data_IF_353879284177
#
_entry.id   IF_353879284177
#
_cell.length_a   1.000
_cell.length_b   1.000
_cell.length_c   1.000
_cell.angle_alpha   90.00
_cell.angle_beta   90.00
_cell.angle_gamma   90.00
#
_symmetry.space_group_name_H-M   'P 1'
#
loop_
_entity.id
_entity.type
_entity.pdbx_description
1 polymer ?
#
# COMPACT_ATOMS: atom_id res chain seq x y z
N UNK A 1 -39.16 15.94 12.31
CA UNK A 1 -39.03 14.82 11.77
C UNK A 1 -37.72 14.60 10.91
N UNK A 2 -37.28 16.11 10.05
CA UNK A 2 -36.21 16.18 9.14
C UNK A 2 -34.82 15.82 9.86
N UNK A 3 -34.57 17.23 11.18
CA UNK A 3 -34.10 17.45 12.15
C UNK A 3 -33.61 16.52 12.99
N UNK A 4 -34.25 14.96 13.57
CA UNK A 4 -33.83 13.96 13.71
C UNK A 4 -33.16 13.10 13.20
N UNK A 5 -33.89 12.89 11.49
CA UNK A 5 -33.25 12.06 10.66
C UNK A 5 -31.68 12.29 9.99
N UNK A 6 -31.36 14.30 10.11
CA UNK A 6 -30.14 14.16 10.15
C UNK A 6 -29.46 13.89 11.44
N UNK A 7 -30.14 13.64 12.44
CA UNK A 7 -28.67 14.19 13.32
C UNK A 7 -28.62 12.23 13.72
N UNK A 8 -29.07 10.99 13.04
CA UNK A 8 -29.42 10.05 13.06
C UNK A 8 -28.47 8.99 12.17
N UNK A 9 -28.25 10.15 11.11
CA UNK A 9 -27.44 9.03 9.90
C UNK A 9 -26.03 9.36 10.27
N UNK A 10 -25.23 8.11 10.33
CA UNK A 10 -23.58 8.60 10.99
C UNK A 10 -23.28 9.04 9.66
N UNK A 11 -22.01 9.29 9.81
CA UNK A 11 -20.93 10.26 8.99
C UNK A 11 -19.99 9.49 8.99
N UNK A 12 -19.45 9.38 8.11
CA UNK A 12 -17.65 8.81 7.40
C UNK A 12 -16.93 10.00 7.02
N UNK A 13 -16.07 10.33 7.14
CA UNK A 13 -15.07 11.64 7.14
C UNK A 13 -13.94 11.51 6.70
N UNK A 14 -12.94 11.52 5.68
CA UNK A 14 -11.67 10.95 5.88
C UNK A 14 -10.81 11.97 6.46
N UNK A 15 -9.98 11.81 7.15
CA UNK A 15 -9.47 12.69 8.27
C UNK A 15 -7.51 12.47 7.79
N UNK A 16 -6.97 13.41 8.07
CA UNK A 16 -5.59 13.47 8.00
C UNK A 16 -4.87 13.68 9.45
N UNK A 17 -4.02 13.15 9.55
CA UNK A 17 -3.27 14.13 10.48
C UNK A 17 -2.96 15.81 10.88
N UNK A 18 -3.13 15.89 11.60
CA UNK A 18 -3.44 17.61 11.90
C UNK A 18 -1.50 17.91 12.00
N UNK A 19 -1.01 19.30 11.92
CA UNK A 19 0.68 19.61 11.45
C UNK A 19 0.95 19.38 12.87
N UNK A 20 0.28 18.95 14.12
CA UNK A 20 1.37 18.37 15.23
C UNK A 20 1.44 17.05 15.27
N UNK A 21 1.22 15.96 14.35
CA UNK A 21 1.08 14.34 14.56
C UNK A 21 0.11 13.66 15.68
N UNK A 22 -0.72 14.43 16.27
CA UNK A 22 -1.49 14.30 17.86
C UNK A 22 -2.81 14.24 17.71
N UNK A 23 -3.60 14.82 16.62
CA UNK A 23 -5.08 15.18 16.11
C UNK A 23 -5.37 14.77 14.89
N UNK A 24 -6.33 14.14 14.45
CA UNK A 24 -6.82 13.85 12.76
C UNK A 24 -7.93 14.75 12.62
N UNK A 25 -7.81 15.53 11.45
CA UNK A 25 -8.98 16.40 10.88
C UNK A 25 -8.97 16.36 9.47
N UNK A 26 -10.49 16.88 9.32
CA UNK A 26 -10.73 16.87 8.16
C UNK A 26 -10.25 17.87 7.30
N UNK A 27 -9.35 17.36 6.33
CA UNK A 27 -8.72 18.28 5.36
C UNK A 27 -8.69 18.32 4.00
N UNK A 28 -9.58 18.53 2.95
CA UNK A 28 -10.29 17.76 1.96
C UNK A 28 -9.10 18.76 0.99
N UNK A 29 -8.34 19.44 1.08
CA UNK A 29 -7.25 20.32 0.33
C UNK A 29 -5.93 19.64 -0.04
N UNK A 30 -5.86 18.56 1.54
CA UNK A 30 -4.97 17.88 1.16
C UNK A 30 -5.00 17.06 0.50
N UNK A 31 -3.62 16.17 -0.20
CA UNK A 31 -3.67 15.22 -0.77
C UNK A 31 -3.39 14.18 0.41
N UNK A 32 -3.85 12.60 0.56
CA UNK A 32 -4.15 11.74 1.23
C UNK A 32 -2.26 10.93 1.05
N UNK A 33 -2.95 10.13 2.32
CA UNK A 33 -1.55 8.76 1.78
C UNK A 33 -1.82 7.94 0.50
N UNK A 34 -1.07 7.48 -0.57
CA UNK A 34 -1.25 7.32 -1.21
C UNK A 34 -1.50 5.30 -0.80
N UNK A 35 -1.26 4.82 0.56
CA UNK A 35 -1.38 3.77 0.68
C UNK A 35 -2.79 3.34 2.00
N UNK A 36 -2.91 4.33 2.33
CA UNK A 36 -3.56 3.93 3.85
C UNK A 36 -4.61 5.35 3.40
N UNK A 37 -5.88 5.04 3.86
CA UNK A 37 -6.96 5.65 4.10
C UNK A 37 -7.54 6.02 5.72
N UNK A 38 -7.61 6.89 6.21
CA UNK A 38 -7.87 6.93 7.79
C UNK A 38 -9.12 8.17 7.29
N UNK A 39 -10.65 7.09 8.14
CA UNK A 39 -11.71 7.50 8.39
C UNK A 39 -12.44 7.61 9.67
N UNK A 40 -12.70 8.73 10.12
CA UNK A 40 -13.37 8.96 11.43
C UNK A 40 -14.84 8.25 11.09
N UNK A 41 -15.28 7.84 11.78
CA UNK A 41 -17.14 7.11 11.71
C UNK A 41 -17.49 8.10 13.44
N UNK A 42 -18.95 8.99 12.66
CA UNK A 42 -19.13 9.79 13.81
C UNK A 42 -20.99 9.72 13.39
N UNK A 43 -21.06 8.97 14.84
CA UNK A 43 -22.55 8.21 15.39
C UNK A 43 -22.29 6.45 15.11
N UNK A 44 -23.76 6.39 15.91
CA UNK A 44 -23.78 5.49 15.87
C UNK A 44 -24.56 3.83 14.48
N UNK A 45 -23.62 2.82 14.76
CA UNK A 45 -24.05 1.85 13.69
C UNK A 45 -24.95 1.19 13.60
N UNK A 46 -26.36 1.77 13.20
CA UNK A 46 -27.60 0.58 12.73
C UNK A 46 -28.62 0.95 11.67
N UNK A 47 -29.32 0.03 11.54
CA UNK A 47 -30.44 0.29 10.20
C UNK A 47 -30.79 1.29 9.69
N UNK A 48 -30.83 1.20 8.22
CA UNK A 48 -30.80 3.06 7.80
C UNK A 48 -29.73 3.64 7.50
N UNK A 49 -28.75 3.37 8.23
CA UNK A 49 -27.80 4.13 8.35
C UNK A 49 -26.09 3.54 7.68
N UNK A 50 -26.20 2.56 6.89
CA UNK A 50 -25.24 1.73 6.82
C UNK A 50 -24.74 1.27 5.15
N UNK A 51 -26.03 1.77 4.43
CA UNK A 51 -25.73 1.51 3.24
C UNK A 51 -24.85 3.33 2.73
N UNK A 52 -25.23 4.19 3.42
CA UNK A 52 -24.57 5.38 3.06
C UNK A 52 -23.41 5.32 3.74
N UNK A 53 -22.47 4.48 4.67
CA UNK A 53 -21.37 3.82 5.22
C UNK A 53 -20.55 3.61 3.91
N UNK A 54 -21.41 2.44 3.27
CA UNK A 54 -20.42 1.72 2.87
C UNK A 54 -20.33 2.09 1.29
N UNK A 55 -21.51 2.53 0.83
CA UNK A 55 -21.52 3.63 -0.37
C UNK A 55 -19.96 4.67 -0.28
N UNK A 56 -19.98 5.30 0.53
CA UNK A 56 -18.99 6.35 0.99
C UNK A 56 -17.83 5.86 0.78
N UNK A 57 -17.25 5.10 1.67
CA UNK A 57 -16.17 4.13 1.57
C UNK A 57 -15.71 3.42 0.10
N UNK A 58 -16.76 3.14 -0.57
CA UNK A 58 -16.31 2.41 -1.71
C UNK A 58 -16.17 3.65 -2.76
N UNK A 59 -16.89 4.89 -3.12
CA UNK A 59 -16.76 5.84 -3.62
C UNK A 59 -15.24 6.00 -3.26
N UNK A 60 -15.02 6.51 -2.03
CA UNK A 60 -13.71 6.98 -1.74
C UNK A 60 -12.41 6.27 -1.97
N UNK A 61 -12.67 4.93 -2.41
CA UNK A 61 -11.57 3.90 -2.25
C UNK A 61 -11.50 3.80 -4.12
N UNK A 62 -12.66 3.65 -4.79
CA UNK A 62 -13.06 4.00 -6.47
C UNK A 62 -12.09 5.27 -6.86
N UNK A 63 -12.01 6.13 -6.10
CA UNK A 63 -11.60 7.54 -6.39
C UNK A 63 -9.94 7.87 -6.46
N UNK A 64 -9.26 6.62 -5.52
CA UNK A 64 -8.00 6.16 -4.43
C UNK A 64 -7.48 4.79 -4.98
N UNK A 65 -7.31 4.51 -6.01
CA UNK A 65 -7.56 2.74 -6.28
C UNK A 65 -5.73 2.65 -5.41
N UNK A 66 -5.36 3.45 -5.46
CA UNK A 66 -3.55 3.12 -4.68
C UNK A 66 -3.67 2.65 -2.87
N UNK A 67 -4.79 3.22 -2.61
CA UNK A 67 -4.99 2.86 -1.21
C UNK A 67 -5.52 1.46 -0.71
N UNK A 68 -5.00 0.75 -0.19
CA UNK A 68 -5.39 -0.24 -0.05
C UNK A 68 -5.89 -0.50 1.42
N UNK A 69 -5.15 -0.23 2.27
CA UNK A 69 -5.55 0.28 3.89
C UNK A 69 -6.46 1.19 3.90
N UNK A 70 -7.24 0.90 5.12
CA UNK A 70 -8.34 1.64 5.70
C UNK A 70 -7.82 1.70 7.15
N UNK A 71 -7.99 2.43 7.85
CA UNK A 71 -7.76 2.75 9.25
C UNK A 71 -9.29 3.50 10.12
N UNK A 72 -10.69 2.63 10.36
CA UNK A 72 -12.00 3.11 10.93
C UNK A 72 -11.11 3.65 12.35
N UNK A 73 -11.65 4.62 12.57
CA UNK A 73 -11.75 5.37 14.02
C UNK A 73 -12.87 5.69 14.57
N UNK A 74 -13.12 4.56 15.71
CA UNK A 74 -14.34 4.49 16.00
C UNK A 74 -14.67 4.60 17.34
N UNK A 75 -14.16 5.92 17.49
CA UNK A 75 -14.25 6.94 18.86
C UNK A 75 -15.45 7.25 19.61
N UNK A 76 -16.43 7.76 18.28
CA UNK A 76 -17.76 8.68 18.16
C UNK A 76 -18.90 7.24 17.97
N UNK A 77 -18.30 5.96 18.14
CA UNK A 77 -19.41 4.79 17.64
C UNK A 77 -19.55 4.36 19.23
N UNK A 78 -20.86 4.54 19.57
CA UNK A 78 -21.05 3.85 20.85
C UNK A 78 -22.10 2.75 20.70
N UNK A 79 -22.49 2.42 19.67
CA UNK A 79 -23.66 1.45 19.48
C UNK A 79 -23.81 0.57 18.00
N UNK A 80 -23.84 -0.59 17.87
CA UNK A 80 -23.93 -1.19 16.43
C UNK A 80 -24.63 -2.77 16.91
N UNK A 81 -25.44 -2.38 15.69
CA UNK A 81 -26.07 -3.70 15.82
C UNK A 81 -25.99 -4.53 14.67
N UNK A 82 -27.15 -5.61 14.36
CA UNK A 82 -26.90 -6.47 13.29
C UNK A 82 -26.08 -5.99 12.11
N UNK A 83 -26.90 -4.78 11.81
CA UNK A 83 -27.35 -3.88 10.48
C UNK A 83 -25.66 -3.00 10.15
N UNK A 84 -25.48 -2.97 11.54
CA UNK A 84 -23.53 -2.17 11.05
C UNK A 84 -22.76 -3.22 11.16
N UNK A 85 -23.10 -4.50 11.70
CA UNK A 85 -21.54 -5.40 11.72
C UNK A 85 -21.93 -5.58 10.28
N UNK A 86 -22.75 -5.67 9.46
CA UNK A 86 -23.13 -6.06 7.66
C UNK A 86 -22.38 -5.26 7.41
N UNK A 87 -22.87 -4.07 7.42
CA UNK A 87 -21.84 -3.07 6.95
C UNK A 87 -20.35 -2.93 6.85
N UNK A 88 -20.11 -3.06 8.49
CA UNK A 88 -18.76 -3.44 8.21
C UNK A 88 -18.08 -4.68 7.55
N UNK A 89 -18.58 -6.02 7.51
CA UNK A 89 -18.38 -7.18 6.51
C UNK A 89 -17.57 -6.29 4.74
N UNK A 90 -19.27 -5.73 4.53
CA UNK A 90 -18.91 -5.32 3.17
C UNK A 90 -17.67 -4.19 3.07
N UNK A 91 -17.40 -3.81 3.90
CA UNK A 91 -16.46 -2.91 4.01
C UNK A 91 -15.31 -3.43 3.74
N UNK A 92 -15.40 -4.78 4.61
CA UNK A 92 -13.48 -5.47 4.98
C UNK A 92 -13.80 -6.24 3.02
N UNK A 93 -14.99 -6.94 2.65
CA UNK A 93 -14.98 -7.66 1.51
C UNK A 93 -14.20 -6.50 0.56
N UNK A 94 -14.85 -5.12 0.41
CA UNK A 94 -14.45 -4.40 -0.62
C UNK A 94 -12.92 -4.45 -0.51
N UNK A 95 -12.20 -4.24 0.38
CA UNK A 95 -11.09 -3.63 0.57
C UNK A 95 -10.27 -5.01 0.78
N UNK A 96 -10.47 -6.24 0.84
CA UNK A 96 -9.73 -7.68 0.71
C UNK A 96 -9.72 -7.82 -0.05
N UNK A 97 -10.48 -7.83 -1.34
CA UNK A 97 -11.02 -7.88 -3.09
C UNK A 97 -10.05 -6.98 -3.87
N UNK A 98 -9.53 -5.93 -2.97
CA UNK A 98 -8.54 -4.71 -3.79
C UNK A 98 -7.01 -5.42 -3.11
N UNK A 99 -7.07 -6.61 -2.60
CA UNK A 99 -5.82 -7.24 -1.93
C UNK A 99 -5.33 -5.84 -0.80
N UNK A 100 -6.07 -5.62 -0.34
CA UNK A 100 -5.88 -4.72 0.98
C UNK A 100 -6.35 -5.05 2.19
N UNK A 101 -6.89 -4.68 3.30
CA UNK A 101 -7.32 -4.88 4.62
C UNK A 101 -8.19 -3.63 5.29
N UNK A 102 -8.84 -4.06 6.78
CA UNK A 102 -9.32 -3.14 7.16
C UNK A 102 -8.76 -2.80 8.34
N UNK A 103 -8.77 -2.13 9.14
CA UNK A 103 -8.11 -1.87 10.60
C UNK A 103 -8.99 -0.73 11.29
N UNK A 104 -8.95 -1.01 12.83
CA UNK A 104 -9.85 -0.37 13.07
C UNK A 104 -9.06 -0.19 14.73
N UNK A 105 -9.47 1.04 15.16
CA UNK A 105 -9.30 1.57 16.61
C UNK A 105 -9.77 2.29 17.43
N UNK A 106 -10.01 2.41 18.56
CA UNK A 106 -10.86 3.16 19.46
C UNK A 106 -12.10 2.53 19.69
N UNK A 107 -11.93 1.45 19.41
CA UNK A 107 -13.46 0.07 19.76
C UNK A 107 -14.13 0.24 20.97
N UNK A 108 -14.84 0.73 20.80
CA UNK A 108 -15.98 1.12 22.38
C UNK A 108 -15.94 -0.54 23.15
N UNK A 109 -15.89 -0.24 23.91
CA UNK A 109 -16.33 -2.37 24.45
C UNK A 109 -17.78 -2.90 24.44
N UNK A 110 -19.17 -1.90 24.21
CA UNK A 110 -20.00 -1.87 23.83
C UNK A 110 -20.18 -2.92 22.01
N UNK A 111 -19.38 -1.98 21.88
CA UNK A 111 -19.47 -2.63 19.76
C UNK A 111 -18.31 -3.73 19.86
N UNK A 112 -17.49 -3.86 20.73
CA UNK A 112 -16.34 -5.15 20.90
C UNK A 112 -16.63 -6.09 20.94
N UNK A 113 -17.72 -6.23 22.03
CA UNK A 113 -18.95 -7.37 22.83
C UNK A 113 -20.08 -7.61 21.57
N UNK A 114 -20.34 -6.59 20.90
CA UNK A 114 -21.44 -6.57 19.53
C UNK A 114 -20.36 -7.61 18.52
N UNK A 115 -19.24 -6.91 17.78
CA UNK A 115 -18.61 -7.52 17.58
C UNK A 115 -17.93 -9.23 17.47
N UNK A 116 -17.59 -9.85 18.58
CA UNK A 116 -17.31 -10.93 19.41
C UNK A 116 -18.57 -11.90 18.89
N UNK A 117 -19.87 -11.78 19.27
CA UNK A 117 -20.88 -12.37 19.85
C UNK A 117 -21.92 -12.55 18.65
N UNK A 118 -20.97 -11.65 17.09
CA UNK A 118 -21.73 -11.98 15.82
C UNK A 118 -20.65 -12.77 14.87
N UNK A 119 -19.63 -12.86 15.72
CA UNK A 119 -18.33 -13.33 14.69
C UNK A 119 -17.41 -12.61 14.17
N UNK A 120 -17.62 -11.18 13.36
CA UNK A 120 -17.25 -10.67 13.14
C UNK A 120 -15.64 -10.22 13.40
N UNK A 121 -15.58 -10.10 14.79
CA UNK A 121 -13.88 -9.74 15.18
C UNK A 121 -12.92 -11.36 15.14
N UNK A 122 -13.63 -12.45 14.76
CA UNK A 122 -12.90 -13.28 14.38
C UNK A 122 -12.54 -13.34 12.52
N UNK A 123 -13.51 -12.85 12.16
CA UNK A 123 -13.80 -12.70 10.44
C UNK A 123 -12.76 -11.36 10.28
N UNK A 124 -12.48 -10.35 11.14
CA UNK A 124 -11.29 -9.14 11.10
C UNK A 124 -10.15 -10.01 11.27
N UNK A 125 -10.19 -10.62 12.19
CA UNK A 125 -8.80 -10.63 13.35
C UNK A 125 -8.90 -9.64 14.50
N UNK A 126 -7.77 -10.33 15.10
CA UNK A 126 -7.98 -9.92 16.68
C UNK A 126 -6.62 -8.60 16.32
N UNK A 127 -5.63 -8.99 15.40
CA UNK A 127 -4.42 -8.02 15.32
C UNK A 127 -4.74 -6.78 14.78
N UNK A 128 -6.38 -6.60 14.04
CA UNK A 128 -6.63 -5.61 13.10
C UNK A 128 -7.34 -4.49 13.87
N UNK A 129 -7.29 -5.08 15.33
CA UNK A 129 -7.86 -4.16 16.59
C UNK A 129 -6.75 -3.47 17.31
N UNK A 130 -6.36 -2.09 16.95
CA UNK A 130 -5.45 -1.17 17.06
C UNK A 130 -5.29 -0.61 18.42
N UNK A 131 -4.31 -0.86 19.23
CA UNK A 131 -4.03 0.78 20.34
C UNK A 131 -4.26 1.83 19.53
N UNK A 132 -4.44 3.19 20.33
CA UNK A 132 -4.66 4.47 19.58
C UNK A 132 -3.30 4.75 19.05
N UNK A 133 -2.47 4.95 20.26
CA UNK A 133 -1.05 5.61 20.33
C UNK A 133 -0.20 4.55 19.21
N UNK A 134 -0.29 3.78 18.99
CA UNK A 134 0.51 3.45 17.76
C UNK A 134 -0.14 2.59 16.76
N UNK A 135 -1.21 3.10 16.47
CA UNK A 135 -1.95 2.44 15.38
C UNK A 135 -1.58 3.01 13.85
N UNK A 136 -1.06 3.71 13.86
CA UNK A 136 -0.11 4.33 12.21
C UNK A 136 0.83 3.82 12.54
N UNK A 137 1.62 3.89 13.57
CA UNK A 137 3.25 3.26 13.90
C UNK A 137 3.37 1.66 13.71
N UNK A 138 1.96 0.99 13.87
CA UNK A 138 1.94 -0.48 13.63
C UNK A 138 1.71 -0.75 12.72
N UNK A 139 0.71 -0.23 11.68
CA UNK A 139 0.65 -0.13 10.13
C UNK A 139 1.63 0.25 9.32
N UNK A 140 2.39 1.52 9.72
CA UNK A 140 3.74 2.02 9.24
C UNK A 140 4.64 0.75 9.13
N UNK A 141 4.94 0.15 10.00
CA UNK A 141 6.09 -1.02 10.02
C UNK A 141 5.57 -2.23 9.80
N UNK A 142 4.29 -2.81 9.74
CA UNK A 142 3.97 -3.91 9.53
C UNK A 142 2.95 -4.32 8.12
N UNK A 143 2.51 -3.37 7.79
CA UNK A 143 1.88 -3.26 7.14
C UNK A 143 1.41 -2.61 5.61
N UNK A 144 2.21 -1.14 5.80
CA UNK A 144 2.64 -0.61 4.73
C UNK A 144 3.71 -1.22 4.24
N UNK A 145 3.75 -0.66 2.50
CA UNK A 145 5.10 -1.36 2.10
C UNK A 145 5.81 0.29 2.00
N UNK A 146 6.93 0.07 2.69
CA UNK A 146 8.02 1.48 2.83
C UNK A 146 9.06 1.42 1.78
N UNK A 147 8.27 0.71 0.65
CA UNK A 147 9.37 1.00 -0.69
C UNK A 147 8.13 2.26 -1.22
N UNK A 148 6.78 2.17 -1.39
CA UNK A 148 5.89 3.12 -2.08
C UNK A 148 6.21 4.41 -0.89
N UNK A 149 6.51 4.35 0.59
CA UNK A 149 7.14 5.32 1.22
C UNK A 149 8.18 6.40 1.03
N UNK A 150 8.94 5.78 0.95
CA UNK A 150 10.60 6.26 0.37
C UNK A 150 10.83 6.47 -0.91
N UNK A 151 10.24 6.17 -2.25
CA UNK A 151 10.32 6.40 -3.87
C UNK A 151 9.36 6.77 -4.34
N UNK A 152 8.09 6.58 -4.13
CA UNK A 152 7.03 6.46 -4.60
C UNK A 152 6.06 8.13 -4.02
N UNK A 153 5.89 7.98 -2.81
CA UNK A 153 5.80 8.96 -2.11
C UNK A 153 6.10 10.46 -1.36
N UNK A 154 5.76 11.73 -1.73
CA UNK A 154 6.26 12.76 -1.76
C UNK A 154 5.67 13.39 -0.67
N UNK A 155 4.29 12.98 -0.31
CA UNK A 155 3.55 13.43 0.38
C UNK A 155 3.83 13.79 1.78
N UNK A 156 4.30 12.46 2.61
CA UNK A 156 4.92 12.27 3.83
C UNK A 156 3.97 12.39 4.76
N UNK A 157 2.71 12.07 4.83
CA UNK A 157 1.47 12.26 5.75
C UNK A 157 1.37 12.60 7.57
N UNK A 158 2.30 10.80 7.69
CA UNK A 158 2.38 10.93 9.14
C UNK A 158 3.55 10.88 9.56
N UNK A 159 3.83 11.27 10.71
CA UNK A 159 4.91 11.47 11.66
C UNK A 159 6.02 10.25 11.58
N UNK A 160 5.32 9.29 11.02
CA UNK A 160 6.37 7.88 10.79
C UNK A 160 6.87 8.14 9.55
N UNK A 161 6.75 8.84 8.07
CA UNK A 161 7.10 8.83 7.35
C UNK A 161 7.97 10.49 6.98
N UNK A 162 8.01 11.20 8.20
CA UNK A 162 8.95 12.14 8.13
C UNK A 162 10.41 11.89 8.27
N UNK A 163 10.91 11.04 8.53
CA UNK A 163 12.77 10.72 8.98
C UNK A 163 12.72 9.47 7.89
N UNK A 164 11.95 9.46 7.11
CA UNK A 164 12.18 8.73 5.44
C UNK A 164 13.19 8.88 5.14
N UNK A 165 14.44 8.20 4.75
CA UNK A 165 15.39 8.45 3.45
C UNK A 165 15.04 9.05 2.44
N UNK A 166 14.93 10.14 2.02
CA UNK A 166 14.66 10.91 0.89
C UNK A 166 15.91 10.18 -0.29
N UNK A 167 15.37 10.10 -1.52
CA UNK A 167 16.25 9.11 -2.55
C UNK A 167 16.71 10.70 -2.59
N UNK A 168 18.51 10.40 -2.54
CA UNK A 168 19.49 11.52 -3.52
C UNK A 168 18.94 11.90 -4.40
N UNK A 169 18.62 13.78 -4.12
CA UNK A 169 17.98 14.06 -5.35
C UNK A 169 19.38 14.36 -6.00
N UNK A 170 20.12 13.59 -7.38
CA UNK A 170 21.47 14.24 -8.27
C UNK A 170 20.70 16.05 -8.39
N UNK A 171 21.96 17.07 -7.83
CA UNK A 171 21.44 18.45 -8.87
C UNK A 171 20.97 18.39 -9.61
N UNK A 172 19.74 18.72 -9.98
CA UNK A 172 19.16 19.51 -10.75
C UNK A 172 19.71 19.68 -12.16
N UNK A 173 20.33 19.24 -13.32
CA UNK A 173 20.58 19.97 -14.89
C UNK A 173 18.92 19.05 -15.71
N UNK A 174 18.21 19.54 -15.74
CA UNK A 174 17.48 19.59 -16.74
C UNK A 174 16.10 18.84 -15.70
N UNK A 175 14.50 18.96 -16.13
CA UNK A 175 13.58 18.84 -15.70
C UNK A 175 13.03 17.24 -16.91
N UNK A 176 13.74 16.23 -15.94
CA UNK A 176 13.23 14.81 -16.23
C UNK A 176 11.49 14.91 -16.08
N UNK A 177 11.18 14.86 -17.68
CA UNK A 177 10.11 14.44 -17.61
C UNK A 177 9.81 12.95 -16.96
N UNK A 178 8.58 13.48 -15.71
CA UNK A 178 7.72 12.47 -14.76
C UNK A 178 7.30 11.24 -15.39
N UNK A 179 7.61 11.09 -16.78
CA UNK A 179 6.84 9.75 -16.90
C UNK A 179 8.19 9.19 -17.93
N UNK A 180 9.10 8.37 -17.54
CA UNK A 180 9.90 7.13 -18.11
C UNK A 180 9.19 6.61 -19.15
N UNK A 181 9.41 6.81 -20.44
CA UNK A 181 8.44 6.40 -21.18
C UNK A 181 9.14 4.47 -20.96
N UNK A 182 7.71 4.11 -21.02
CA UNK A 182 7.76 2.57 -20.41
C UNK A 182 8.15 1.98 -22.08
N UNK A 183 8.01 2.40 -22.77
CA UNK A 183 8.95 2.55 -24.29
C UNK A 183 10.12 2.27 -24.50
N UNK A 184 11.20 2.78 -23.47
CA UNK A 184 12.46 2.62 -23.66
C UNK A 184 13.42 1.17 -22.85
N UNK A 185 12.61 1.13 -22.02
CA UNK A 185 13.34 -0.25 -21.25
C UNK A 185 12.86 -1.57 -21.57
N UNK A 186 14.07 -2.35 -21.91
CA UNK A 186 13.61 -3.68 -22.23
C UNK A 186 13.19 -4.36 -21.26
N UNK A 187 11.87 -5.36 -21.49
CA UNK A 187 11.25 -5.79 -20.46
C UNK A 187 11.14 -7.69 -21.09
N UNK A 188 11.01 -8.65 -19.64
CA UNK A 188 10.38 -9.97 -20.38
C UNK A 188 9.29 -10.53 -19.69
N UNK A 189 8.68 -11.20 -20.36
CA UNK A 189 7.77 -11.40 -19.29
C UNK A 189 7.67 -12.52 -18.40
N UNK A 190 7.10 -13.14 -17.42
CA UNK A 190 7.58 -14.50 -16.67
C UNK A 190 7.53 -15.31 -17.21
N UNK A 191 7.36 -15.87 -18.05
CA UNK A 191 7.32 -17.12 -18.96
C UNK A 191 8.72 -17.06 -19.79
N UNK A 192 8.99 -15.69 -20.43
CA UNK A 192 10.20 -15.52 -21.22
C UNK A 192 11.53 -15.50 -20.13
N UNK A 193 11.40 -15.18 -19.28
CA UNK A 193 12.71 -15.20 -17.86
C UNK A 193 12.21 -16.59 -17.35
N UNK A 194 11.37 -17.45 -17.14
CA UNK A 194 11.18 -18.52 -16.37
C UNK A 194 12.39 -19.37 -17.70
N UNK A 195 11.77 -19.34 -18.41
CA UNK A 195 12.37 -20.02 -19.74
C UNK A 195 14.17 -19.81 -19.74
N UNK A 196 14.81 -18.39 -19.70
CA UNK A 196 15.74 -18.21 -19.74
C UNK A 196 16.46 -18.87 -18.62
N UNK A 197 15.86 -18.95 -17.48
CA UNK A 197 15.99 -19.86 -16.00
C UNK A 197 16.80 -20.73 -16.14
N UNK A 198 16.23 -21.46 -16.87
CA UNK A 198 16.40 -23.15 -17.34
C UNK A 198 17.59 -23.06 -18.50
N UNK A 199 18.21 -22.09 -19.22
CA UNK A 199 19.06 -22.18 -19.57
C UNK A 199 20.38 -21.98 -19.62
N UNK A 200 21.43 -22.69 -20.44
CA UNK A 200 22.66 -22.20 -20.09
C UNK A 200 23.66 -21.71 -19.16
N UNK A 201 23.21 -20.03 -20.01
CA UNK A 201 23.32 -18.54 -19.50
C UNK A 201 22.28 -17.99 -18.89
N UNK A 202 21.72 -18.83 -17.74
CA UNK A 202 20.60 -17.79 -17.09
C UNK A 202 21.11 -16.34 -16.22
N UNK A 203 19.99 -14.99 -16.62
CA UNK A 203 20.71 -14.10 -16.30
C UNK A 203 20.55 -13.97 -14.71
N UNK A 204 20.89 -12.77 -14.50
CA UNK A 204 21.02 -12.40 -12.73
C UNK A 204 19.51 -11.54 -12.66
N UNK A 205 18.46 -12.33 -12.12
CA UNK A 205 17.99 -11.82 -11.24
C UNK A 205 18.32 -11.14 -9.53
N UNK A 206 18.01 -9.62 -9.79
CA UNK A 206 17.92 -8.82 -8.94
C UNK A 206 16.45 -8.14 -8.46
N UNK A 207 16.43 -8.43 -7.29
CA UNK A 207 15.42 -8.05 -6.60
C UNK A 207 15.40 -7.06 -5.93
N UNK A 208 14.72 -6.04 -6.39
CA UNK A 208 15.04 -4.44 -5.75
C UNK A 208 13.88 -4.02 -4.76
N UNK A 209 13.23 -5.00 -4.18
CA UNK A 209 12.45 -4.85 -3.08
C UNK A 209 13.42 -4.97 -2.02
N UNK A 210 12.03 -4.45 -0.91
CA UNK A 210 12.87 -4.37 0.45
C UNK A 210 13.15 -5.82 0.99
N UNK A 211 14.55 -5.83 2.24
CA UNK A 211 14.61 -7.36 2.77
C UNK A 211 13.40 -8.18 2.45
N UNK A 212 12.44 -7.68 3.57
CA UNK A 212 11.19 -7.75 4.20
C UNK A 212 10.11 -8.62 3.28
N UNK A 213 10.29 -7.90 2.48
CA UNK A 213 9.37 -8.08 0.94
C UNK A 213 9.86 -9.33 0.16
N UNK A 214 11.61 -9.23 0.09
CA UNK A 214 11.82 -10.63 -0.42
C UNK A 214 12.35 -12.22 0.14
N UNK A 215 11.92 -11.54 1.89
CA UNK A 215 12.14 -12.64 2.24
C UNK A 215 10.76 -13.48 2.67
N UNK A 216 9.66 -12.78 2.03
CA UNK A 216 7.79 -13.01 2.03
C UNK A 216 7.76 -14.32 1.12
N UNK A 217 8.71 -14.43 -0.14
CA UNK A 217 8.97 -14.56 -1.14
C UNK A 217 9.67 -14.01 -2.53
N UNK A 218 10.11 -14.79 -3.46
CA UNK A 218 11.17 -14.52 -4.39
C UNK A 218 11.25 -15.45 -5.43
N UNK A 219 11.50 -14.86 -6.49
CA UNK A 219 11.84 -15.63 -7.68
C UNK A 219 13.17 -16.53 -7.21
N UNK A 220 13.17 -17.70 -7.20
CA UNK A 220 14.24 -18.77 -7.00
C UNK A 220 15.72 -18.42 -7.95
N UNK A 221 17.08 -18.03 -7.19
CA UNK A 221 17.99 -18.09 -7.74
C UNK A 221 17.90 -16.28 -7.66
N UNK A 222 17.23 -15.52 -6.87
CA UNK A 222 16.68 -13.75 -6.82
C UNK A 222 18.04 -13.38 -5.97
N UNK A 223 18.60 -12.22 -6.17
CA UNK A 223 19.51 -11.85 -5.36
C UNK A 223 19.10 -10.29 -4.84
N UNK A 224 18.59 -9.87 -3.05
CA UNK A 224 18.40 -9.11 -2.72
C UNK A 224 19.20 -7.92 -2.79
N UNK A 225 18.73 -6.99 -3.70
CA UNK A 225 19.43 -5.51 -3.61
C UNK A 225 18.94 -4.70 -3.46
N UNK A 226 17.90 -3.86 -2.90
CA UNK A 226 17.23 -2.61 -2.44
C UNK A 226 17.81 -1.78 -3.36
N UNK A 227 16.20 -0.95 -3.96
CA UNK A 227 16.78 -0.16 -5.11
C UNK A 227 18.12 1.25 -4.27
N UNK A 228 17.43 1.47 -3.04
CA UNK A 228 18.39 2.64 -2.33
C UNK A 228 19.95 2.51 -2.97
N UNK A 229 20.57 0.74 -2.04
CA UNK A 229 21.49 0.49 -2.55
C UNK A 229 22.09 0.07 -3.75
N UNK A 230 21.17 -0.16 -4.55
CA UNK A 230 21.69 0.00 -6.10
C UNK A 230 21.84 1.33 -6.63
N UNK A 231 21.27 2.70 -6.25
CA UNK A 231 21.17 3.88 -6.91
C UNK A 231 22.78 4.53 -6.00
N UNK A 232 22.59 3.65 -4.55
CA UNK A 232 24.24 4.15 -3.71
C UNK A 232 25.42 4.08 -4.72
N UNK A 233 25.05 2.68 -5.17
CA UNK A 233 26.26 2.12 -5.64
C UNK A 233 26.02 1.66 -6.74
N UNK A 234 25.85 1.45 -7.88
CA UNK A 234 25.47 0.75 -9.60
C UNK A 234 26.38 0.32 -9.44
N UNK A 235 27.63 0.29 -9.15
CA UNK A 235 29.05 -0.60 -9.49
C UNK A 235 28.91 -1.61 -9.19
N UNK A 236 28.02 -1.81 -8.10
CA UNK A 236 27.82 -3.17 -7.57
C UNK A 236 27.21 -3.93 -8.47
N UNK A 237 26.86 -3.69 -9.64
CA UNK A 237 26.27 -4.63 -11.26
C UNK A 237 27.15 -4.45 -11.71
N UNK A 238 27.47 -5.89 -12.77
CA UNK A 238 28.68 -6.04 -13.58
C UNK A 238 28.01 -5.74 -15.09
N UNK A 239 28.75 -4.40 -15.58
CA UNK A 239 28.11 -3.80 -16.89
C UNK A 239 27.56 -5.26 -18.05
N UNK A 240 28.86 -6.42 -17.78
CA UNK A 240 28.87 -7.65 -19.11
C UNK A 240 28.14 -8.83 -18.30
N UNK A 241 27.11 -8.64 -17.27
CA UNK A 241 26.05 -9.77 -17.03
C UNK A 241 24.98 -9.21 -17.61
N UNK A 242 24.21 -10.45 -18.19
CA UNK A 242 22.64 -10.08 -18.54
C UNK A 242 21.92 -10.42 -17.01
N UNK A 243 20.54 -9.04 -16.39
CA UNK A 243 20.18 -8.54 -15.53
C UNK A 243 19.14 -8.03 -15.97
N UNK A 244 18.16 -9.44 -15.12
CA UNK A 244 16.61 -8.69 -14.92
C UNK A 244 16.22 -8.44 -13.50
N UNK A 245 15.84 -6.77 -13.14
CA UNK A 245 15.45 -6.06 -12.02
C UNK A 245 13.87 -6.90 -12.04
N UNK A 246 13.77 -6.76 -10.73
CA UNK A 246 12.55 -7.41 -9.89
C UNK A 246 12.07 -6.51 -8.83
N UNK A 247 10.68 -6.01 -8.89
CA UNK A 247 9.89 -5.91 -8.13
C UNK A 247 8.48 -6.12 -7.83
N UNK A 248 7.76 -5.52 -6.64
CA UNK A 248 6.19 -5.96 -6.72
C UNK A 248 5.45 -5.73 -7.91
N UNK A 249 5.66 -4.73 -8.67
CA UNK A 249 4.48 -4.70 -9.64
C UNK A 249 5.12 -3.53 -11.26
N UNK A 250 6.48 -3.50 -11.03
CA UNK A 250 7.73 -3.31 -12.35
C UNK A 250 8.28 -1.70 -11.64
N UNK A 251 7.67 -0.64 -11.17
CA UNK A 251 8.28 0.58 -11.25
C UNK A 251 8.77 0.49 -10.71
N UNK A 252 9.97 0.29 -9.36
CA UNK A 252 10.99 0.33 -9.28
C UNK A 252 12.23 -0.60 -9.85
N UNK A 253 11.58 -1.45 -10.43
CA UNK A 253 12.70 -1.91 -11.24
C UNK A 253 12.73 -1.37 -12.78
N UNK A 254 11.99 -0.95 -13.67
CA UNK A 254 11.87 0.14 -14.61
C UNK A 254 12.82 0.93 -13.96
N UNK A 255 12.69 1.91 -12.73
CA UNK A 255 13.57 2.76 -12.21
C UNK A 255 15.11 2.63 -12.45
N UNK A 256 15.13 0.95 -11.52
CA UNK A 256 16.45 0.69 -11.83
C UNK A 256 16.94 0.33 -13.02
N UNK A 257 16.37 0.06 -14.00
CA UNK A 257 16.65 -0.63 -15.38
C UNK A 257 17.49 0.14 -16.40
N UNK A 258 16.00 1.71 -15.78
CA UNK A 258 16.67 3.16 -17.01
C UNK A 258 18.10 3.30 -16.51
N UNK A 259 18.25 3.62 -14.67
CA UNK A 259 19.32 4.20 -14.19
C UNK A 259 20.71 3.48 -14.64
N UNK A 260 20.68 2.34 -15.10
CA UNK A 260 21.76 1.53 -15.40
C UNK A 260 21.97 2.02 -17.14
N UNK A 261 20.49 1.74 -17.90
CA UNK A 261 20.73 1.72 -19.30
C UNK A 261 21.58 3.28 -19.37
N UNK A 262 21.03 4.01 -18.84
CA UNK A 262 21.74 5.80 -18.99
C UNK A 262 23.23 5.65 -18.87
N UNK A 263 23.48 4.64 -18.25
CA UNK A 263 25.41 4.72 -17.62
C UNK A 263 25.94 3.42 -18.72
N UNK A 264 25.30 3.19 -19.54
CA UNK A 264 25.83 2.39 -20.60
C UNK A 264 26.03 1.10 -20.15
N UNK A 265 24.70 0.41 -19.49
CA UNK A 265 24.34 -1.24 -19.29
C UNK A 265 23.63 -1.42 -20.22
N UNK A 266 24.27 -2.13 -21.19
CA UNK A 266 23.41 -2.62 -22.36
C UNK A 266 22.30 -4.07 -22.52
N UNK A 267 22.55 -4.70 -21.50
CA UNK A 267 21.91 -6.07 -21.00
C UNK A 267 20.94 -5.85 -19.54
N UNK A 268 20.41 -5.14 -19.49
CA UNK A 268 19.64 -4.86 -17.98
C UNK A 268 18.08 -4.54 -18.91
N UNK A 269 17.17 -5.31 -17.94
CA UNK A 269 15.51 -5.39 -18.61
C UNK A 269 14.94 -5.55 -16.80
N UNK A 270 13.75 -5.37 -17.40
CA UNK A 270 12.50 -5.28 -16.49
C UNK A 270 11.88 -6.81 -16.30
N UNK A 271 11.35 -7.18 -15.47
CA UNK A 271 10.39 -8.18 -15.38
C UNK A 271 9.24 -7.65 -15.30
N UNK A 272 8.24 -7.73 -16.27
CA UNK A 272 6.99 -7.27 -16.63
C UNK A 272 5.92 -7.38 -15.57
N UNK A 273 5.59 -6.45 -15.21
CA UNK A 273 4.25 -6.64 -14.05
C UNK A 273 5.04 -7.49 -12.57
N UNK A 274 6.04 -7.40 -12.58
CA UNK A 274 7.01 -7.76 -11.43
C UNK A 274 6.90 -9.27 -10.92
N UNK A 275 6.93 -9.56 -9.64
CA UNK A 275 5.95 -9.93 -8.53
C UNK A 275 4.58 -10.58 -8.62
N UNK A 276 3.97 -9.49 -8.77
CA UNK A 276 2.38 -10.07 -8.97
C UNK A 276 2.62 -10.79 -10.62
N UNK A 277 3.10 -10.26 -11.32
CA UNK A 277 3.17 -11.00 -12.94
C UNK A 277 3.19 -12.36 -12.74
N UNK A 278 4.75 -12.87 -12.02
CA UNK A 278 5.61 -13.72 -11.46
C UNK A 278 3.86 -14.61 -10.90
N UNK A 279 3.83 -14.28 -9.58
CA UNK A 279 3.20 -15.08 -8.70
C UNK A 279 1.22 -15.12 -9.57
N UNK A 280 1.45 -14.51 -10.62
CA UNK A 280 -0.19 -15.19 -11.51
C UNK A 280 -0.11 -15.94 -12.43
N UNK A 281 1.35 -16.50 -13.07
CA UNK A 281 1.69 -17.25 -13.65
C UNK A 281 2.03 -18.38 -13.32
N UNK A 282 1.99 -18.67 -11.86
CA UNK A 282 1.88 -20.27 -11.35
C UNK A 282 3.44 -20.83 -11.65
N UNK A 283 4.40 -20.18 -11.91
CA UNK A 283 5.80 -20.56 -12.21
C UNK A 283 7.19 -21.04 -11.26
N UNK A 284 6.18 -21.54 -10.13
CA UNK A 284 6.42 -21.84 -8.53
C UNK A 284 6.41 -23.72 -8.56
#
# INVERSE_FOLDING_TARGET
AIYIYQTSVPRVIPVLPARDFHHFTHQPDNDPCPQLAVFNILGDLYFGATDHITEKIRQHVENNPSQRFLLLRMNSVHQCDISGIHALESIVDIMRERGGDVYMMRVRQPVLETMKTTGFYNLLGADHFLRYEDAVSHLFRHVLDPAVCIYECDRRVFRECQNLPRPIEHPRETPIQTEIPTSEVESVSPQELWEALQGENPPRVIDVREPREFQRGHIPGATSLPLFKLLSDPSSISPDQPVVFVCRSGRRSTRATYLLASQGYDQVRVLRGGMLAWEAADLL
#
